data_IF_339785850926
#
_entry.id   IF_339785850926
#
_cell.length_a   1.000
_cell.length_b   1.000
_cell.length_c   1.000
_cell.angle_alpha   90.00
_cell.angle_beta   90.00
_cell.angle_gamma   90.00
#
_symmetry.space_group_name_H-M   'P 1'
#
loop_
_entity.id
_entity.type
_entity.pdbx_description
1 polymer ?
#
# COMPACT_ATOMS: atom_id res chain seq x y z
N UNK A 1 47.01 -17.29 -47.97
CA UNK A 1 46.03 -18.02 -48.72
C UNK A 1 44.85 -16.93 -48.35
N UNK A 2 43.77 -16.79 -49.55
CA UNK A 2 42.87 -17.32 -50.27
C UNK A 2 41.87 -18.14 -49.90
N UNK A 3 40.29 -17.85 -49.96
CA UNK A 3 39.85 -17.63 -51.09
C UNK A 3 38.37 -17.19 -49.89
N UNK A 4 37.78 -15.79 -49.96
CA UNK A 4 37.36 -15.26 -51.55
C UNK A 4 35.69 -16.16 -51.64
N UNK A 5 34.61 -15.55 -51.56
CA UNK A 5 33.55 -15.51 -53.09
C UNK A 5 31.89 -16.06 -52.51
N UNK A 6 31.22 -15.84 -52.01
CA UNK A 6 29.96 -16.28 -52.60
C UNK A 6 28.70 -14.92 -53.08
N UNK A 7 29.13 -14.07 -54.01
CA UNK A 7 28.22 -13.36 -54.76
C UNK A 7 27.36 -13.73 -55.19
N UNK A 8 26.31 -12.68 -55.10
CA UNK A 8 24.93 -13.14 -55.88
C UNK A 8 23.85 -11.96 -55.16
N UNK A 9 23.07 -11.08 -56.66
CA UNK A 9 23.19 -10.60 -57.66
C UNK A 9 23.67 -9.13 -57.92
N UNK A 10 24.54 -8.69 -58.82
CA UNK A 10 24.19 -7.70 -59.41
C UNK A 10 23.54 -7.36 -60.94
N UNK A 11 22.72 -6.10 -61.13
CA UNK A 11 22.51 -5.17 -62.62
C UNK A 11 21.15 -5.30 -62.46
N UNK A 12 20.06 -4.37 -62.48
CA UNK A 12 19.53 -4.08 -63.60
C UNK A 12 18.32 -2.74 -63.67
N UNK A 13 19.56 -1.89 -64.47
CA UNK A 13 18.78 -0.81 -65.12
C UNK A 13 18.99 0.78 -64.07
N UNK A 14 20.10 1.70 -64.45
CA UNK A 14 19.98 3.08 -64.27
C UNK A 14 18.93 3.60 -65.29
N UNK A 15 18.52 4.55 -64.28
CA UNK A 15 17.76 6.28 -64.98
C UNK A 15 15.90 5.90 -64.84
N UNK A 16 15.79 6.21 -63.66
CA UNK A 16 14.39 7.18 -63.30
C UNK A 16 14.97 8.54 -62.38
N UNK A 17 15.80 8.95 -62.75
CA UNK A 17 15.78 10.67 -62.50
C UNK A 17 14.26 11.18 -62.80
N UNK A 18 13.71 11.74 -62.01
CA UNK A 18 13.01 12.68 -62.20
C UNK A 18 11.65 12.78 -61.17
N UNK A 19 11.45 13.20 -60.16
CA UNK A 19 10.45 13.98 -60.24
C UNK A 19 9.90 14.15 -58.84
N UNK A 20 10.69 15.46 -57.64
CA UNK A 20 10.00 16.61 -56.98
C UNK A 20 8.71 16.06 -56.09
N UNK A 21 9.37 16.07 -54.59
CA UNK A 21 8.99 16.54 -53.77
C UNK A 21 9.82 16.97 -52.37
N UNK A 22 10.17 18.18 -52.93
CA UNK A 22 10.13 19.37 -52.28
C UNK A 22 9.30 19.37 -51.00
N UNK A 23 9.33 19.20 -49.68
CA UNK A 23 8.80 20.09 -48.63
C UNK A 23 9.21 19.01 -47.31
N UNK A 24 10.41 19.60 -46.70
CA UNK A 24 10.96 19.57 -45.33
C UNK A 24 10.67 20.76 -45.21
N UNK A 25 9.42 21.42 -44.85
CA UNK A 25 9.18 22.40 -43.69
C UNK A 25 10.43 22.77 -43.00
N UNK A 26 10.78 24.07 -42.92
CA UNK A 26 11.15 25.26 -42.21
C UNK A 26 10.25 25.02 -40.79
N UNK A 27 10.17 24.50 -40.08
CA UNK A 27 9.69 24.60 -38.47
C UNK A 27 10.32 26.28 -38.26
N UNK A 28 10.00 27.21 -38.92
CA UNK A 28 9.37 28.06 -38.27
C UNK A 28 9.90 28.32 -36.58
N UNK A 29 10.62 28.63 -35.71
CA UNK A 29 10.66 28.67 -34.25
C UNK A 29 9.57 29.78 -34.30
N UNK A 30 8.53 29.22 -33.51
CA UNK A 30 7.48 30.28 -32.78
C UNK A 30 7.85 30.20 -31.52
N UNK A 31 8.56 31.87 -31.38
CA UNK A 31 9.16 32.57 -30.85
C UNK A 31 8.11 32.66 -29.68
N UNK A 32 7.56 31.62 -28.53
CA UNK A 32 7.19 31.89 -27.03
C UNK A 32 7.26 33.40 -26.74
N UNK A 33 6.17 33.78 -26.81
CA UNK A 33 5.85 35.28 -25.59
C UNK A 33 6.32 34.69 -24.38
N UNK A 34 6.32 35.67 -23.84
CA UNK A 34 6.91 35.28 -22.64
C UNK A 34 5.21 35.26 -21.64
N UNK A 35 4.45 34.64 -21.75
CA UNK A 35 3.41 34.34 -20.87
C UNK A 35 3.74 34.35 -19.40
N UNK A 36 2.79 35.71 -18.46
CA UNK A 36 3.07 35.86 -17.57
C UNK A 36 2.90 34.51 -16.61
N UNK A 37 4.39 34.41 -15.98
CA UNK A 37 4.16 33.18 -14.78
C UNK A 37 3.67 33.32 -13.71
N UNK A 38 2.17 32.71 -13.57
CA UNK A 38 1.09 32.40 -13.00
C UNK A 38 2.01 31.16 -11.79
N UNK A 39 2.52 31.56 -10.81
CA UNK A 39 2.88 30.59 -10.33
C UNK A 39 2.02 29.59 -9.80
N UNK A 40 2.27 28.43 -10.13
CA UNK A 40 1.33 26.92 -9.58
C UNK A 40 2.11 26.70 -8.45
N UNK A 41 1.19 27.19 -7.43
CA UNK A 41 1.01 26.51 -5.98
C UNK A 41 1.16 24.76 -6.08
N UNK A 42 1.86 23.82 -5.74
CA UNK A 42 1.88 22.47 -6.05
C UNK A 42 0.16 21.39 -5.08
N UNK A 43 -0.57 20.64 -5.64
CA UNK A 43 -2.01 20.76 -5.36
C UNK A 43 -1.59 20.42 -3.94
N UNK A 44 -2.68 20.50 -2.88
CA UNK A 44 -2.20 20.22 -1.63
C UNK A 44 -2.13 18.84 -1.52
N UNK A 45 -1.85 18.45 0.17
CA UNK A 45 -1.50 16.72 -0.11
C UNK A 45 -2.39 16.15 0.23
N UNK A 46 -3.13 14.89 0.04
CA UNK A 46 -3.96 14.10 0.69
C UNK A 46 -4.40 14.43 1.62
N UNK A 47 -5.76 14.20 2.69
CA UNK A 47 -6.04 14.17 3.32
C UNK A 47 -5.38 13.12 4.34
N UNK A 48 -5.07 13.44 5.81
CA UNK A 48 -4.10 12.03 6.40
C UNK A 48 -5.13 11.27 6.65
N UNK A 49 -5.67 9.91 6.85
CA UNK A 49 -5.92 8.68 7.31
C UNK A 49 -6.49 9.08 9.15
N UNK A 50 -8.03 8.98 9.27
CA UNK A 50 -8.02 9.52 10.83
C UNK A 50 -8.17 8.03 11.40
N UNK A 51 -6.99 7.39 11.30
CA UNK A 51 -7.15 6.20 11.97
C UNK A 51 -5.06 5.51 11.48
N UNK A 52 -4.82 4.71 12.25
CA UNK A 52 -4.11 3.55 12.06
C UNK A 52 -4.12 2.34 11.41
N UNK A 53 -3.77 1.45 11.15
CA UNK A 53 -3.99 0.08 10.95
C UNK A 53 -3.00 -0.57 11.59
N UNK A 54 -3.39 -1.92 12.37
CA UNK A 54 -3.07 -2.86 13.06
C UNK A 54 -3.47 -4.00 12.14
N UNK A 55 -2.18 -4.96 12.01
CA UNK A 55 -2.55 -6.04 11.50
C UNK A 55 -2.70 -7.52 12.52
N UNK A 56 -3.23 -8.11 12.70
CA UNK A 56 -3.29 -9.07 13.53
C UNK A 56 -2.21 -10.22 13.33
N UNK A 57 -1.37 -10.19 14.24
CA UNK A 57 -0.07 -11.00 14.03
C UNK A 57 -0.02 -12.48 14.40
N UNK A 58 -0.46 -12.66 15.96
CA UNK A 58 -0.11 -13.73 16.68
C UNK A 58 -1.87 -14.44 16.75
N UNK A 59 -1.57 -15.50 17.65
CA UNK A 59 -3.01 -16.28 17.96
C UNK A 59 -3.14 -15.97 19.71
N UNK A 60 -4.44 -16.00 19.73
CA UNK A 60 -4.77 -14.69 21.21
C UNK A 60 -5.18 -13.83 21.24
N UNK A 61 -4.49 -12.82 20.08
CA UNK A 61 -4.99 -11.59 20.01
C UNK A 61 -6.36 -11.25 19.90
N UNK A 62 -6.95 -10.39 20.82
CA UNK A 62 -8.46 -9.98 20.73
C UNK A 62 -8.92 -8.07 20.35
N UNK A 63 -9.84 -8.24 19.85
CA UNK A 63 -10.16 -6.75 19.56
C UNK A 63 -10.12 -6.04 20.92
N UNK A 64 -10.15 -6.25 22.29
CA UNK A 64 -10.24 -6.37 23.89
C UNK A 64 -8.47 -5.60 24.09
N UNK A 65 -7.39 -6.60 23.55
CA UNK A 65 -6.43 -6.67 23.98
C UNK A 65 -5.83 -5.49 22.69
N UNK A 66 -6.11 -5.58 21.72
CA UNK A 66 -5.81 -4.25 20.65
C UNK A 66 -6.16 -3.00 21.05
N UNK A 67 -7.13 -3.00 21.75
CA UNK A 67 -8.03 -1.95 22.56
C UNK A 67 -7.19 -1.33 23.52
N UNK A 68 -6.83 -2.11 24.14
CA UNK A 68 -6.19 -2.01 25.59
C UNK A 68 -4.50 -1.44 25.41
N UNK A 69 -3.99 -1.80 24.44
CA UNK A 69 -2.64 -1.28 23.51
C UNK A 69 -2.63 -0.34 23.05
N UNK A 70 -3.93 0.42 22.74
CA UNK A 70 -3.03 1.13 21.54
C UNK A 70 -4.30 2.50 22.49
N UNK A 71 -5.55 2.29 23.08
CA UNK A 71 -5.96 3.41 23.53
C UNK A 71 -6.50 3.26 25.15
N UNK A 72 -5.35 2.66 25.59
CA UNK A 72 -5.51 2.28 27.53
C UNK A 72 -6.71 1.80 28.09
N UNK A 73 -7.95 1.31 27.07
CA UNK A 73 -9.27 0.18 28.33
C UNK A 73 -9.38 -0.80 27.33
N UNK A 74 -9.54 -1.58 27.64
CA UNK A 74 -10.27 -2.55 27.25
C UNK A 74 -11.86 -2.66 26.51
N UNK A 75 -12.59 -1.55 26.93
CA UNK A 75 -14.14 -1.12 26.36
C UNK A 75 -13.56 -0.51 25.17
N UNK A 76 -13.01 0.11 24.83
CA UNK A 76 -12.56 0.52 23.65
C UNK A 76 -12.90 -0.02 22.87
N UNK A 77 -13.22 -1.12 22.72
CA UNK A 77 -12.81 -2.27 21.63
C UNK A 77 -14.23 -2.34 21.14
N UNK A 78 -15.17 -1.29 21.82
CA UNK A 78 -16.99 -1.60 20.69
C UNK A 78 -16.67 -0.02 19.90
N UNK A 79 -16.35 0.47 20.08
CA UNK A 79 -15.96 2.08 19.16
C UNK A 79 -14.80 1.54 18.37
N UNK A 80 -13.97 1.28 18.21
CA UNK A 80 -13.30 0.02 17.59
C UNK A 80 -13.93 -1.06 16.40
N UNK A 81 -14.68 -1.81 16.95
CA UNK A 81 -15.28 -2.52 16.12
C UNK A 81 -16.50 -1.80 15.21
N UNK A 82 -17.14 -0.67 16.08
CA UNK A 82 -17.83 0.52 14.91
C UNK A 82 -17.44 1.14 13.56
N UNK A 83 -16.14 1.26 14.00
CA UNK A 83 -15.14 1.52 12.94
C UNK A 83 -14.97 0.67 12.05
N UNK A 84 -15.22 -0.86 12.51
CA UNK A 84 -14.79 -1.73 11.59
C UNK A 84 -15.67 -2.89 11.09
N UNK A 85 -17.03 -2.10 10.40
CA UNK A 85 -18.14 -2.64 10.31
C UNK A 85 -17.93 -4.14 9.51
N UNK A 86 -16.96 -4.43 8.80
CA UNK A 86 -16.72 -5.88 7.90
C UNK A 86 -15.96 -6.98 9.24
N UNK A 87 -15.30 -6.04 10.52
CA UNK A 87 -14.99 -7.29 11.22
C UNK A 87 -15.75 -7.93 12.04
N UNK A 88 -15.73 -8.63 11.96
CA UNK A 88 -16.05 -9.82 13.33
C UNK A 88 -15.63 -10.23 14.58
N UNK A 89 -15.62 -9.35 15.41
CA UNK A 89 -14.30 -9.41 16.65
C UNK A 89 -14.19 -10.79 17.36
N UNK A 90 -15.21 -11.91 17.05
CA UNK A 90 -15.26 -13.10 17.67
C UNK A 90 -14.73 -14.14 16.24
N UNK A 91 -14.30 -13.41 15.09
CA UNK A 91 -13.81 -14.91 14.64
C UNK A 91 -12.52 -13.93 13.87
N UNK A 92 -11.80 -13.28 14.52
CA UNK A 92 -10.36 -12.80 14.22
C UNK A 92 -9.15 -13.69 13.93
N UNK A 93 -8.11 -13.04 12.83
CA UNK A 93 -7.68 -14.17 12.46
C UNK A 93 -6.19 -13.24 11.84
N UNK A 94 -5.31 -13.91 12.08
CA UNK A 94 -3.96 -13.83 11.58
C UNK A 94 -4.25 -12.47 10.22
N UNK A 95 -3.18 -11.65 9.70
CA UNK A 95 -3.94 -10.94 8.39
C UNK A 95 -4.90 -9.71 8.77
N UNK A 96 -5.62 -10.09 9.64
CA UNK A 96 -7.19 -9.20 10.13
C UNK A 96 -6.84 -7.85 10.07
N UNK A 97 -6.95 -6.64 9.24
CA UNK A 97 -6.07 -5.27 9.55
C UNK A 97 -7.36 -4.78 10.26
N UNK A 98 -6.90 -4.11 11.44
CA UNK A 98 -8.02 -3.24 12.29
C UNK A 98 -7.65 -1.61 11.83
N UNK A 99 -9.18 -1.11 11.66
CA UNK A 99 -8.43 0.20 11.82
C UNK A 99 -8.49 1.15 13.02
N UNK A 100 -7.86 1.76 13.73
CA UNK A 100 -7.88 2.09 15.28
C UNK A 100 -8.31 4.22 14.91
N UNK A 101 -9.48 3.98 15.42
CA UNK A 101 -9.45 5.49 15.03
C UNK A 101 -8.11 6.70 15.99
N UNK A 102 -7.72 7.65 15.31
CA UNK A 102 -6.38 8.51 16.03
C UNK A 102 -7.48 9.02 17.22
N UNK A 103 -8.46 9.17 17.10
CA UNK A 103 -8.91 9.88 18.69
C UNK A 103 -8.62 8.96 19.77
N UNK A 104 -9.07 8.16 19.69
CA UNK A 104 -9.04 7.01 20.96
C UNK A 104 -7.47 6.80 21.38
N UNK A 105 -6.10 7.19 20.30
CA UNK A 105 -4.95 6.54 20.61
C UNK A 105 -4.20 6.87 21.43
N UNK A 106 -3.80 6.35 22.65
CA UNK A 106 -2.60 6.37 23.44
C UNK A 106 -1.07 6.28 23.37
N UNK A 107 -1.42 5.45 22.06
CA UNK A 107 -0.08 4.69 21.52
C UNK A 107 0.19 4.50 20.25
N UNK A 108 1.18 4.69 19.55
CA UNK A 108 1.04 4.20 18.24
C UNK A 108 2.00 3.01 18.11
N UNK A 109 2.79 3.22 19.18
CA UNK A 109 3.78 1.68 18.92
C UNK A 109 3.25 0.21 18.77
N UNK A 110 3.97 -0.01 17.62
CA UNK A 110 3.31 -1.83 17.53
C UNK A 110 2.77 -2.33 18.96
N UNK A 111 2.05 -3.61 18.77
CA UNK A 111 1.83 -3.72 20.00
C UNK A 111 2.83 -5.27 19.96
N UNK A 112 3.77 -5.41 21.29
CA UNK A 112 4.74 -6.57 20.72
C UNK A 112 3.87 -7.60 21.68
N UNK A 113 4.55 -8.80 20.75
CA UNK A 113 3.87 -10.12 21.14
C UNK A 113 3.75 -10.46 22.59
N UNK A 114 5.24 -10.32 23.70
CA UNK A 114 5.13 -10.22 24.79
C UNK A 114 3.57 -9.83 25.57
N UNK A 115 3.37 -9.17 24.60
CA UNK A 115 2.15 -8.39 25.89
C UNK A 115 0.88 -9.18 25.56
N UNK A 116 0.84 -9.93 24.23
CA UNK A 116 -0.22 -10.99 24.58
C UNK A 116 -0.39 -12.06 24.91
N UNK A 117 1.21 -12.91 24.82
CA UNK A 117 1.63 -13.36 25.42
C UNK A 117 1.25 -13.63 27.28
N UNK A 118 1.57 -12.72 28.15
CA UNK A 118 1.27 -12.26 29.00
C UNK A 118 -0.54 -12.43 29.80
N UNK A 119 -1.41 -12.11 28.34
CA UNK A 119 -2.71 -12.63 28.58
C UNK A 119 -3.16 -14.11 28.25
N UNK A 120 -2.78 -14.32 27.13
CA UNK A 120 -2.71 -15.61 27.17
C UNK A 120 -2.29 -17.10 28.30
N UNK A 121 -1.20 -16.60 28.94
CA UNK A 121 -0.49 -17.68 30.04
C UNK A 121 -1.71 -16.81 31.05
N UNK A 122 -2.13 -16.33 31.34
CA UNK A 122 -3.26 -16.33 32.64
C UNK A 122 -4.39 -17.08 32.24
N UNK A 123 -4.76 -16.98 31.47
CA UNK A 123 -5.85 -17.99 31.00
C UNK A 123 -5.75 -19.19 31.02
N UNK A 124 -4.60 -19.76 30.94
CA UNK A 124 -4.25 -20.76 30.87
C UNK A 124 -3.98 -21.50 32.38
N UNK A 125 -3.30 -20.71 33.24
CA UNK A 125 -3.29 -20.99 34.37
C UNK A 125 -4.64 -20.76 35.66
N UNK A 126 -5.93 -20.14 34.75
CA UNK A 126 -6.69 -20.07 35.69
C UNK A 126 -7.33 -21.73 35.86
N UNK A 127 -7.46 -22.15 37.30
CA UNK A 127 -7.53 -23.36 37.72
C UNK A 127 -8.54 -24.45 36.97
N UNK A 128 -8.78 -24.76 36.09
CA UNK A 128 -9.91 -25.59 35.98
C UNK A 128 -11.00 -26.38 36.86
N UNK A 129 -11.77 -25.30 37.82
CA UNK A 129 -12.40 -25.13 38.74
C UNK A 129 -13.41 -26.01 38.42
N UNK A 130 -14.34 -26.66 37.63
CA UNK A 130 -14.97 -27.88 37.30
C UNK A 130 -14.11 -28.61 36.50
N UNK A 131 -14.05 -30.20 37.01
CA UNK A 131 -13.52 -30.91 36.81
C UNK A 131 -14.42 -31.54 35.35
N UNK A 132 -13.52 -33.00 35.08
CA UNK A 132 -14.25 -33.26 33.75
C UNK A 132 -15.71 -33.71 33.82
N UNK A 133 -16.59 -33.00 33.17
CA UNK A 133 -18.15 -33.10 32.84
C UNK A 133 -18.41 -34.71 33.02
N UNK A 134 -18.72 -34.99 33.58
CA UNK A 134 -19.22 -36.62 33.65
C UNK A 134 -20.64 -36.55 32.50
#
# INVERSE_FOLDING_TARGET
MRKVRWLGVALCVTVIMLALSVIGCVTTGKQQEPQPVVQQQPPPPPPEPAYIEHVVRWQGETLSLISKWYTGKFSNWKIIAEANPDLNPKRMRKGNIIKIPKELLRTQKPMPKSFVDKFYKKKEEEPVLFGPKK
#
